data_IF_090308657908
#
_entry.id   IF_090308657908
#
_cell.length_a   1.000
_cell.length_b   1.000
_cell.length_c   1.000
_cell.angle_alpha   90.00
_cell.angle_beta   90.00
_cell.angle_gamma   90.00
#
_symmetry.space_group_name_H-M   'P 1'
#
loop_
_entity.id
_entity.type
_entity.pdbx_description
1 polymer ?
#
# COMPACT_ATOMS: atom_id res chain seq x y z
N UNK A 1 2.30 -36.27 -5.59
CA UNK A 1 1.64 -35.68 -5.96
C UNK A 1 1.55 -35.01 -4.79
N UNK A 2 1.47 -33.95 -4.90
CA UNK A 2 1.55 -33.20 -4.37
C UNK A 2 0.80 -32.89 -2.81
N UNK A 3 0.86 -33.10 -2.96
CA UNK A 3 0.66 -32.59 -1.37
C UNK A 3 -0.16 -31.85 -0.87
N UNK A 4 -0.96 -31.32 -0.42
CA UNK A 4 -1.75 -30.37 -0.15
C UNK A 4 -1.29 -29.11 -0.65
N UNK A 5 -0.60 -28.71 -1.76
CA UNK A 5 -0.36 -27.68 -2.18
C UNK A 5 -1.31 -26.97 -3.78
N UNK A 6 -2.27 -26.97 -3.15
CA UNK A 6 -3.16 -26.79 -4.89
C UNK A 6 -2.84 -25.36 -4.94
N UNK A 7 -2.47 -24.98 -5.94
CA UNK A 7 -2.33 -23.48 -6.38
C UNK A 7 -3.36 -22.85 -6.99
N UNK A 8 -3.28 -22.10 -6.07
CA UNK A 8 -4.44 -20.73 -5.75
C UNK A 8 -4.11 -20.19 -7.09
N UNK A 9 -4.00 -20.14 -7.77
CA UNK A 9 -3.88 -18.99 -9.36
C UNK A 9 -4.73 -17.51 -8.98
N UNK A 10 -4.34 -16.58 -8.06
CA UNK A 10 -5.30 -15.49 -8.48
C UNK A 10 -5.99 -14.88 -9.70
N UNK A 11 -7.07 -14.89 -9.91
CA UNK A 11 -7.63 -14.18 -11.09
C UNK A 11 -7.03 -12.74 -11.63
N UNK A 12 -6.23 -12.59 -12.43
CA UNK A 12 -6.06 -11.51 -12.95
C UNK A 12 -6.62 -10.50 -12.55
N UNK A 13 -6.37 -9.78 -12.07
CA UNK A 13 -7.25 -8.11 -11.59
C UNK A 13 -6.42 -7.15 -13.53
N UNK A 14 -7.01 -6.15 -12.51
CA UNK A 14 -6.62 -4.86 -13.84
C UNK A 14 -5.36 -4.48 -13.32
N UNK A 15 -4.71 -4.09 -14.33
CA UNK A 15 -3.57 -3.07 -14.30
C UNK A 15 -3.57 -2.03 -12.57
N UNK A 16 -2.54 -1.45 -12.22
CA UNK A 16 -2.84 -1.02 -11.41
C UNK A 16 -2.50 0.52 -11.76
N UNK A 17 -3.64 1.21 -11.28
CA UNK A 17 -3.57 2.88 -11.71
C UNK A 17 -3.41 3.95 -10.47
N UNK A 18 -1.97 4.73 -11.20
CA UNK A 18 -2.12 6.12 -9.69
C UNK A 18 -3.25 6.66 -9.75
N UNK A 19 -3.74 7.10 -8.67
CA UNK A 19 -5.24 8.32 -8.71
C UNK A 19 -3.99 9.58 -8.54
N UNK A 20 -5.41 10.25 -9.02
CA UNK A 20 -4.96 11.97 -8.97
C UNK A 20 -4.40 12.45 -8.13
N UNK A 21 -3.33 13.41 -8.15
CA UNK A 21 -3.07 14.05 -7.28
C UNK A 21 -3.47 15.21 -6.05
N UNK A 22 -4.19 14.53 -5.25
CA UNK A 22 -5.07 15.86 -4.34
C UNK A 22 -4.34 17.17 -4.15
N UNK A 23 -5.25 17.80 -4.02
CA UNK A 23 -4.77 19.50 -3.60
C UNK A 23 -4.11 19.42 -1.84
N UNK A 24 -2.82 19.88 -2.48
CA UNK A 24 -1.99 19.75 -1.09
C UNK A 24 -2.89 20.96 0.10
N UNK A 25 -2.20 20.70 1.46
CA UNK A 25 -3.15 21.60 2.56
C UNK A 25 -1.91 22.29 3.06
N UNK A 26 -1.91 23.35 3.68
CA UNK A 26 -0.81 24.07 3.24
C UNK A 26 -0.26 23.79 4.51
N UNK A 27 1.20 23.34 5.13
CA UNK A 27 2.15 22.54 5.82
C UNK A 27 1.65 21.05 5.72
N UNK A 28 1.34 20.55 4.64
CA UNK A 28 1.07 18.99 4.55
C UNK A 28 1.67 18.45 3.10
N UNK A 29 2.10 17.44 2.92
CA UNK A 29 2.56 16.73 1.80
C UNK A 29 1.49 15.79 1.49
N UNK A 30 1.53 14.77 0.79
CA UNK A 30 0.88 13.89 0.54
C UNK A 30 1.34 13.19 -0.37
N UNK A 31 0.39 11.45 -0.24
CA UNK A 31 1.25 10.15 -1.14
C UNK A 31 0.36 10.10 -1.50
N UNK A 32 0.63 9.56 -2.86
CA UNK A 32 -0.38 8.66 -3.70
C UNK A 32 0.59 7.26 -4.18
N UNK A 33 -0.32 6.39 -4.37
CA UNK A 33 0.42 5.24 -4.35
C UNK A 33 -0.34 3.91 -5.42
N UNK A 34 0.18 2.92 -5.29
CA UNK A 34 -0.57 1.55 -5.73
C UNK A 34 -0.27 0.26 -5.07
N UNK A 35 -1.33 -0.21 -5.38
CA UNK A 35 -1.31 -1.49 -4.32
C UNK A 35 -1.38 -2.74 -5.42
N UNK A 36 -0.79 -3.55 -5.59
CA UNK A 36 -0.74 -4.65 -6.73
C UNK A 36 0.63 -5.84 -6.16
N UNK A 37 0.10 -6.75 -7.17
CA UNK A 37 0.98 -7.81 -6.84
C UNK A 37 0.91 -8.64 -8.39
N UNK A 38 1.72 -9.55 -8.47
CA UNK A 38 1.98 -9.65 -9.95
C UNK A 38 0.57 -10.75 -11.02
N UNK A 39 -0.48 -10.69 -10.52
CA UNK A 39 -1.87 -10.56 -11.09
C UNK A 39 -2.61 -9.61 -11.30
N UNK A 40 -2.00 -8.19 -10.60
CA UNK A 40 -2.68 -6.88 -10.89
C UNK A 40 -2.83 -5.86 -9.76
N UNK A 41 -3.58 -5.28 -9.84
CA UNK A 41 -4.28 -4.65 -8.36
C UNK A 41 -5.12 -5.29 -7.42
N UNK A 42 -4.21 -4.86 -6.71
CA UNK A 42 -4.94 -5.25 -5.30
C UNK A 42 -6.19 -4.57 -4.48
N UNK A 43 -7.51 -4.69 -4.85
CA UNK A 43 -8.45 -3.66 -4.16
C UNK A 43 -8.84 -3.97 -2.72
N UNK A 44 -9.18 -2.29 -2.47
CA UNK A 44 -9.89 -2.45 -0.77
C UNK A 44 -8.83 -3.18 0.06
N UNK A 45 -7.66 -3.00 0.24
CA UNK A 45 -6.83 -3.46 1.46
C UNK A 45 -6.43 -2.12 2.13
N UNK A 46 -6.29 -2.05 3.21
CA UNK A 46 -6.26 -0.70 3.77
C UNK A 46 -4.75 -0.70 3.68
N UNK A 47 -3.70 0.58 3.78
CA UNK A 47 -2.71 1.01 3.47
C UNK A 47 -2.40 1.75 5.16
N UNK A 48 -1.59 1.81 6.04
CA UNK A 48 -1.41 1.71 7.44
C UNK A 48 0.00 2.46 7.11
N UNK A 49 -0.30 3.81 7.56
CA UNK A 49 0.84 4.87 7.74
C UNK A 49 1.69 4.89 9.25
N UNK A 50 2.81 4.89 9.83
CA UNK A 50 2.73 4.46 10.77
C UNK A 50 4.62 5.57 10.92
N UNK A 51 4.87 6.10 12.01
CA UNK A 51 5.72 6.95 12.53
C UNK A 51 7.15 6.22 13.20
N UNK A 52 8.50 6.17 13.33
CA UNK A 52 8.94 5.82 14.90
C UNK A 52 8.51 5.53 16.07
N UNK A 53 7.69 6.83 16.17
CA UNK A 53 7.23 6.84 17.53
C UNK A 53 5.87 6.45 17.75
N UNK A 54 5.01 5.50 16.67
CA UNK A 54 4.08 5.37 17.23
C UNK A 54 3.76 3.75 17.60
N UNK A 55 2.73 3.58 18.55
CA UNK A 55 2.61 2.11 19.09
C UNK A 55 2.57 0.99 17.41
N UNK A 56 3.06 0.23 17.51
CA UNK A 56 2.92 -0.56 16.30
C UNK A 56 1.67 -0.83 16.53
N UNK A 57 0.55 -0.76 17.14
CA UNK A 57 -0.63 -1.02 16.99
C UNK A 57 -1.58 -0.09 16.66
N UNK A 58 -1.31 0.72 16.42
CA UNK A 58 -1.72 2.53 16.77
C UNK A 58 -1.32 3.25 15.16
N UNK A 59 -1.56 2.96 14.04
CA UNK A 59 -1.56 3.65 12.86
C UNK A 59 -1.17 5.35 12.89
N UNK A 60 -0.40 6.15 12.52
CA UNK A 60 -0.34 7.65 12.17
C UNK A 60 -1.77 7.91 11.41
N UNK A 61 -2.11 6.92 10.28
CA UNK A 61 -3.22 7.45 9.29
C UNK A 61 -3.38 6.15 8.36
N UNK A 62 -4.25 6.06 7.93
CA UNK A 62 -4.90 5.22 7.10
C UNK A 62 -5.52 5.34 5.77
N UNK A 63 -5.52 4.80 4.46
CA UNK A 63 -6.01 5.06 3.13
C UNK A 63 -6.40 3.44 2.96
N UNK A 64 -7.45 3.52 1.79
CA UNK A 64 -7.85 1.88 1.18
C UNK A 64 -7.59 2.09 0.13
N UNK A 65 -7.04 1.32 -0.60
CA UNK A 65 -6.57 0.83 -2.40
C UNK A 65 -8.06 0.83 -2.53
N UNK A 66 -8.55 1.51 -3.88
CA UNK A 66 -9.61 1.68 -4.66
C UNK A 66 -9.46 0.09 -5.91
N UNK A 67 -10.57 0.28 -6.33
CA UNK A 67 -10.62 -0.85 -7.72
C UNK A 67 -9.31 -0.98 -8.31
N UNK A 68 -8.58 -0.52 -8.56
CA UNK A 68 -7.76 -0.48 -9.34
C UNK A 68 -6.17 -0.35 -8.49
N UNK A 69 -6.66 -0.45 -7.26
CA UNK A 69 -5.29 -0.60 -6.67
C UNK A 69 -4.81 0.88 -6.21
N UNK A 70 -5.13 1.87 -6.74
CA UNK A 70 -4.73 2.91 -6.34
C UNK A 70 -5.47 3.53 -4.57
N UNK A 71 -4.07 4.62 -3.91
CA UNK A 71 -4.16 5.04 -2.90
C UNK A 71 -3.75 6.18 -2.41
N UNK A 72 -4.50 6.73 -1.60
CA UNK A 72 -4.36 8.46 -1.54
C UNK A 72 -4.12 8.85 0.09
N UNK A 73 -2.79 9.56 0.88
CA UNK A 73 -2.84 9.88 2.05
C UNK A 73 -2.89 11.67 1.67
N UNK A 74 -3.94 11.94 1.77
CA UNK A 74 -4.08 13.48 1.34
C UNK A 74 -3.44 14.36 2.01
N UNK A 75 -2.93 14.09 3.28
CA UNK A 75 -2.62 15.43 4.28
C UNK A 75 -1.71 14.83 5.23
N UNK A 76 -0.60 14.71 5.27
CA UNK A 76 0.56 14.04 6.18
C UNK A 76 1.20 14.80 6.32
N UNK A 77 1.43 15.19 7.87
CA UNK A 77 2.24 15.79 8.60
C UNK A 77 4.00 15.63 7.74
N UNK A 78 5.18 17.06 7.89
CA UNK A 78 5.92 16.16 7.56
C UNK A 78 6.58 15.58 8.46
N UNK A 79 7.45 14.77 7.97
CA UNK A 79 8.53 13.29 8.72
C UNK A 79 8.71 12.19 8.11
N UNK A 80 9.01 11.20 8.96
CA UNK A 80 9.48 10.07 8.02
C UNK A 80 8.06 8.61 8.70
N UNK A 81 7.71 8.57 7.71
CA UNK A 81 6.79 7.62 7.52
C UNK A 81 7.03 5.65 7.04
N UNK A 82 6.70 4.90 7.28
CA UNK A 82 6.91 3.41 6.70
C UNK A 82 5.35 2.93 6.71
N UNK A 83 5.06 2.84 5.21
CA UNK A 83 3.72 2.32 5.06
C UNK A 83 3.89 1.08 4.71
N UNK A 84 2.35 0.25 5.20
CA UNK A 84 2.30 -0.76 5.45
C UNK A 84 1.26 -1.63 5.35
N UNK A 85 1.35 -2.56 4.54
CA UNK A 85 -0.11 -3.34 3.83
C UNK A 85 0.34 -4.97 3.80
N UNK A 86 -0.86 -5.57 4.53
CA UNK A 86 -1.04 -6.39 4.50
C UNK A 86 -2.56 -7.29 3.80
N UNK A 87 -2.23 -8.03 3.02
CA UNK A 87 -3.13 -8.71 2.08
C UNK A 87 -3.12 -10.18 2.32
N UNK A 88 -4.52 -10.44 2.39
CA UNK A 88 -5.02 -12.15 2.12
C UNK A 88 -4.08 -12.64 1.72
N UNK A 89 -3.38 -14.05 2.11
CA UNK A 89 -2.88 -15.00 1.10
C UNK A 89 -1.20 -13.93 0.87
N UNK A 90 -0.80 -13.09 1.13
CA UNK A 90 0.07 -12.50 0.61
C UNK A 90 1.41 -12.16 1.85
N UNK A 91 2.84 -11.86 1.79
CA UNK A 91 3.67 -11.74 2.21
C UNK A 91 3.55 -9.88 2.74
N UNK A 92 3.37 -9.49 3.77
CA UNK A 92 3.00 -8.43 3.82
C UNK A 92 4.27 -7.58 3.58
N UNK A 93 4.07 -6.07 3.08
CA UNK A 93 5.18 -5.17 2.20
C UNK A 93 4.90 -3.92 2.97
N UNK A 94 6.05 -3.47 3.16
CA UNK A 94 6.10 -1.62 3.07
C UNK A 94 7.16 -1.14 2.75
N UNK A 95 7.34 0.20 2.66
CA UNK A 95 8.47 1.13 2.52
C UNK A 95 8.74 2.15 3.21
N UNK A 96 9.52 2.81 3.71
CA UNK A 96 9.93 4.09 4.43
C UNK A 96 10.18 5.03 3.35
N UNK A 97 9.35 6.48 3.45
CA UNK A 97 9.10 6.96 3.26
C UNK A 97 9.29 8.69 3.64
N UNK A 98 10.25 9.73 3.52
CA UNK A 98 10.09 10.48 3.66
C UNK A 98 9.14 11.76 3.34
N UNK A 99 7.89 12.35 4.37
CA UNK A 99 7.31 13.59 3.72
C UNK A 99 7.68 14.97 3.86
N UNK A 100 7.32 15.92 2.61
CA UNK A 100 7.42 17.03 2.71
C UNK A 100 6.58 18.15 2.58
N UNK A 101 6.28 18.89 2.82
CA UNK A 101 5.48 19.92 3.12
C UNK A 101 5.30 20.37 1.59
N UNK A 102 4.19 20.66 0.93
CA UNK A 102 3.83 21.14 -0.30
C UNK A 102 4.41 20.26 -1.45
N UNK A 103 4.44 19.18 -1.54
CA UNK A 103 5.14 17.75 -2.08
C UNK A 103 4.26 16.91 -2.15
N UNK A 104 3.93 16.05 -3.10
CA UNK A 104 3.38 14.71 -3.26
C UNK A 104 4.54 13.60 -3.88
N UNK A 105 4.25 12.51 -2.78
CA UNK A 105 5.27 11.74 -3.01
C UNK A 105 4.71 10.56 -4.01
N UNK A 106 4.99 9.58 -5.03
CA UNK A 106 4.14 8.42 -4.96
C UNK A 106 5.74 6.94 -5.01
N UNK A 107 4.43 6.08 -4.47
CA UNK A 107 5.20 4.73 -3.85
C UNK A 107 4.41 3.49 -4.15
N UNK A 108 4.70 2.48 -4.40
CA UNK A 108 4.42 1.44 -5.04
C UNK A 108 4.43 0.49 -3.82
N UNK A 109 3.67 -0.51 -3.80
CA UNK A 109 3.62 -1.36 -2.84
C UNK A 109 3.12 -2.88 -3.64
N UNK A 110 3.93 -3.85 -3.22
CA UNK A 110 4.28 -4.98 -4.13
C UNK A 110 3.95 -6.01 -3.38
N UNK A 111 2.92 -6.70 -2.41
CA UNK A 111 3.17 -7.35 -1.27
C UNK A 111 2.80 -9.10 -2.48
N UNK A 112 3.38 -9.40 -2.20
CA UNK A 112 3.77 -11.23 -2.99
C UNK A 112 3.11 -12.09 -2.21
N UNK A 113 2.07 -13.29 -3.59
CA UNK A 113 1.20 -13.51 -3.33
C UNK A 113 1.93 -14.90 -2.74
N UNK A 114 1.36 -15.90 -1.59
CA UNK A 114 2.19 -16.96 -1.36
C UNK A 114 2.08 -17.83 -2.43
N UNK A 115 3.24 -18.57 -2.53
CA UNK A 115 3.16 -19.64 -3.42
C UNK A 115 3.15 -20.39 -2.51
N UNK A 116 2.40 -21.71 -3.45
CA UNK A 116 2.78 -23.25 -2.81
C UNK A 116 4.39 -23.74 -2.43
N UNK A 117 4.49 -23.67 -1.40
CA UNK A 117 6.22 -24.05 -1.15
C UNK A 117 5.54 -25.54 -0.81
N UNK A 118 6.92 -26.82 -1.13
CA UNK A 118 6.48 -28.23 -0.40
C UNK A 118 7.91 -28.18 0.26
#
# INVERSE_FOLDING_TARGET
>A
MTGGCTTHVRAKGPAPRLPQSPSLRMGFGAVIGTLADSGGALPHYPILATTPGDAPDTPHASATADSVGGFVFDALPPGRYRLFVRAFAHRPDSTQIEVTAGRVDTVRLSPQFFECVR
#
